data_IF_939253670425
#
_entry.id   IF_939253670425
#
_cell.length_a   1.000
_cell.length_b   1.000
_cell.length_c   1.000
_cell.angle_alpha   90.00
_cell.angle_beta   90.00
_cell.angle_gamma   90.00
#
_symmetry.space_group_name_H-M   'P 1'
#
loop_
_entity.id
_entity.type
_entity.pdbx_description
1 polymer ?
#
# COMPACT_ATOMS: atom_id res chain seq x y z
N UNK A 1 11.02 -19.26 12.55
CA UNK A 1 9.34 -19.61 12.84
C UNK A 1 9.60 -18.13 13.32
N UNK A 2 10.23 -17.17 13.70
CA UNK A 2 9.98 -15.69 14.28
C UNK A 2 9.14 -14.90 13.16
N UNK A 3 9.78 -14.89 11.67
CA UNK A 3 9.39 -13.90 10.66
C UNK A 3 7.51 -14.48 10.99
N UNK A 4 7.05 -15.54 10.89
CA UNK A 4 5.48 -16.04 10.35
C UNK A 4 4.90 -15.42 11.53
N UNK A 5 5.18 -15.15 12.95
CA UNK A 5 4.72 -14.24 13.64
C UNK A 5 4.14 -13.20 13.63
N UNK A 6 5.13 -11.92 12.92
CA UNK A 6 5.38 -10.30 13.07
C UNK A 6 4.97 -10.27 11.70
N UNK A 7 4.68 -11.67 10.69
CA UNK A 7 3.72 -11.26 9.35
C UNK A 7 2.19 -11.36 9.36
N UNK A 8 2.20 -11.88 10.70
CA UNK A 8 0.43 -11.62 11.07
C UNK A 8 -0.14 -10.90 11.82
N UNK A 9 0.89 -10.47 12.75
CA UNK A 9 0.64 -9.13 13.66
C UNK A 9 0.29 -7.81 12.87
N UNK A 10 1.20 -7.62 11.87
CA UNK A 10 1.89 -6.77 10.62
C UNK A 10 0.30 -6.61 10.00
N UNK A 11 -0.23 -8.09 9.34
CA UNK A 11 -1.46 -8.31 8.38
C UNK A 11 -2.78 -8.07 8.96
N UNK A 12 -2.81 -7.98 10.55
CA UNK A 12 -3.88 -7.94 11.59
C UNK A 12 -4.49 -6.03 11.65
N UNK A 13 -2.97 -5.40 11.99
CA UNK A 13 -2.58 -4.28 11.72
C UNK A 13 -3.20 -3.60 10.40
N UNK A 14 -2.70 -4.36 9.33
CA UNK A 14 -3.57 -3.51 7.99
C UNK A 14 -5.03 -4.02 7.46
N UNK A 15 -5.27 -4.58 8.61
CA UNK A 15 -6.87 -5.12 8.39
C UNK A 15 -7.58 -3.86 8.98
N UNK A 16 -7.10 -3.71 10.37
CA UNK A 16 -7.50 -2.64 11.43
C UNK A 16 -7.77 -1.25 11.30
N UNK A 17 -6.70 -0.78 10.40
CA UNK A 17 -6.25 0.18 10.07
C UNK A 17 -7.20 0.28 8.93
N UNK A 18 -7.52 -0.28 7.99
CA UNK A 18 -8.84 -0.24 6.81
C UNK A 18 -9.76 -0.38 7.60
N UNK A 19 -10.38 -1.03 8.05
CA UNK A 19 -11.67 -1.18 8.83
C UNK A 19 -11.94 0.16 9.32
N UNK A 20 -10.82 0.92 9.98
CA UNK A 20 -11.25 2.04 10.66
C UNK A 20 -11.06 3.08 9.99
N UNK A 21 -10.72 3.19 9.01
CA UNK A 21 -10.63 4.20 7.24
C UNK A 21 -12.15 4.14 7.01
N UNK A 22 -12.67 2.94 6.78
CA UNK A 22 -13.89 2.76 6.70
C UNK A 22 -15.08 2.92 7.14
N UNK A 23 -14.67 3.02 8.54
CA UNK A 23 -16.06 3.29 9.04
C UNK A 23 -15.91 4.90 9.32
N UNK A 24 -14.49 5.89 9.16
CA UNK A 24 -14.38 7.40 8.81
C UNK A 24 -14.94 7.97 8.15
N UNK A 25 -14.92 7.12 6.70
CA UNK A 25 -15.23 7.57 5.71
C UNK A 25 -16.49 7.03 5.57
N UNK A 26 -17.51 6.62 6.31
CA UNK A 26 -18.90 5.67 6.15
C UNK A 26 -19.86 7.48 7.13
N UNK A 27 -19.14 7.41 7.85
CA UNK A 27 -19.76 8.44 8.73
C UNK A 27 -19.60 10.35 8.45
N UNK A 28 -18.98 10.20 7.51
CA UNK A 28 -19.06 11.50 6.41
C UNK A 28 -19.64 11.40 5.09
N UNK A 29 -19.98 10.15 5.12
CA UNK A 29 -21.20 9.84 3.89
C UNK A 29 -22.28 10.25 4.47
N UNK A 30 -22.74 10.49 5.64
CA UNK A 30 -23.82 10.77 6.60
C UNK A 30 -25.34 9.49 6.71
N UNK A 31 -25.52 9.50 7.75
CA UNK A 31 -27.08 8.98 7.80
C UNK A 31 -27.95 9.96 6.88
N UNK A 32 -29.55 9.02 6.91
CA UNK A 32 -30.37 9.79 6.84
C UNK A 32 -30.78 10.45 8.42
N UNK A 33 -29.84 10.56 9.10
CA UNK A 33 -29.81 11.56 10.38
C UNK A 33 -28.66 11.61 10.93
N UNK A 34 -28.45 13.15 11.13
CA UNK A 34 -27.40 13.74 11.57
C UNK A 34 -26.29 13.33 11.89
N UNK A 35 -24.64 12.72 11.61
CA UNK A 35 -23.84 13.10 12.38
C UNK A 35 -23.24 14.26 12.07
N UNK A 36 -22.32 14.81 12.87
CA UNK A 36 -21.80 16.47 13.06
C UNK A 36 -20.59 16.61 12.53
N UNK A 37 -20.20 17.59 11.56
CA UNK A 37 -18.92 17.46 11.23
C UNK A 37 -17.91 17.66 12.31
N UNK A 38 -18.11 17.59 13.09
CA UNK A 38 -16.68 17.16 14.61
C UNK A 38 -16.72 15.96 15.02
N UNK A 39 -17.73 14.82 14.68
CA UNK A 39 -17.48 13.77 14.88
C UNK A 39 -16.64 13.05 13.37
N UNK A 40 -16.86 13.91 12.41
CA UNK A 40 -16.09 13.43 11.42
C UNK A 40 -14.55 13.63 11.67
N UNK A 41 -14.02 14.54 12.02
CA UNK A 41 -13.12 15.31 12.20
C UNK A 41 -12.20 14.23 13.47
N UNK A 42 -12.91 13.94 14.22
CA UNK A 42 -12.68 12.93 15.34
C UNK A 42 -12.57 11.64 14.74
N UNK A 43 -13.39 10.89 13.92
CA UNK A 43 -12.64 9.73 13.47
C UNK A 43 -11.74 9.57 12.21
N UNK A 44 -11.34 10.84 11.80
CA UNK A 44 -9.92 10.84 10.53
C UNK A 44 -9.01 11.30 11.64
N UNK A 45 -9.04 12.30 12.56
CA UNK A 45 -7.72 12.12 13.49
C UNK A 45 -7.55 10.79 14.75
N UNK A 46 -8.61 9.98 14.68
CA UNK A 46 -8.51 8.89 15.59
C UNK A 46 -8.04 7.65 14.66
N UNK A 47 -8.08 7.49 13.24
CA UNK A 47 -7.18 7.03 12.24
C UNK A 47 -5.73 7.51 12.19
N UNK A 48 -5.81 8.79 12.09
CA UNK A 48 -4.33 9.24 11.85
C UNK A 48 -3.69 8.62 13.22
N UNK A 49 -4.65 9.08 14.58
CA UNK A 49 -3.39 9.02 15.94
C UNK A 49 -3.48 7.14 16.08
N UNK A 50 -4.24 6.13 15.17
CA UNK A 50 -3.78 4.76 15.21
C UNK A 50 -2.61 4.58 14.10
N UNK A 51 -2.19 5.20 13.30
CA UNK A 51 -0.70 4.95 12.43
C UNK A 51 -0.17 6.18 12.85
N UNK A 52 0.17 6.88 13.65
CA UNK A 52 0.91 7.73 14.78
C UNK A 52 1.71 7.20 15.71
N UNK A 53 0.63 6.32 16.42
CA UNK A 53 0.79 5.32 17.81
C UNK A 53 1.61 4.13 17.07
N UNK A 54 1.17 3.79 15.46
CA UNK A 54 2.33 2.47 15.51
C UNK A 54 3.03 2.61 14.19
N UNK A 55 4.43 3.32 14.70
CA UNK A 55 5.03 3.30 14.00
C UNK A 55 6.55 2.24 13.79
N UNK A 56 5.94 1.16 14.36
CA UNK A 56 6.32 0.10 14.57
C UNK A 56 7.24 -0.45 13.52
N UNK A 57 6.14 -0.47 12.01
CA UNK A 57 5.73 -1.43 11.36
C UNK A 57 6.23 0.04 9.95
N UNK A 58 5.97 1.21 10.40
CA UNK A 58 6.04 2.43 9.09
C UNK A 58 7.11 3.45 9.70
N UNK A 59 8.15 3.69 9.84
CA UNK A 59 8.90 4.59 10.31
C UNK A 59 8.99 5.99 9.77
N UNK A 60 7.92 6.05 8.48
CA UNK A 60 8.17 7.64 7.88
C UNK A 60 6.96 7.78 7.34
N UNK A 61 5.99 8.99 7.72
CA UNK A 61 5.25 9.89 7.85
C UNK A 61 4.33 9.31 5.76
N UNK A 62 2.89 8.64 5.72
CA UNK A 62 2.96 8.54 4.26
C UNK A 62 2.86 9.90 3.16
N UNK A 63 3.32 9.55 2.17
CA UNK A 63 3.29 10.57 0.87
C UNK A 63 2.02 10.10 0.30
N UNK A 64 1.37 11.52 0.04
CA UNK A 64 0.35 11.64 -0.88
C UNK A 64 0.78 11.24 -2.70
N UNK A 65 0.42 10.76 -3.46
CA UNK A 65 0.85 10.43 -4.65
C UNK A 65 -0.67 10.30 -5.52
N UNK A 66 -0.76 11.07 -6.59
CA UNK A 66 -2.08 10.88 -7.35
C UNK A 66 -3.55 10.87 -6.38
N UNK A 67 -3.12 11.73 -5.53
CA UNK A 67 -4.36 11.56 -4.80
C UNK A 67 -4.92 10.41 -3.74
N UNK A 68 -3.70 9.11 -3.45
CA UNK A 68 -3.76 8.31 -2.41
C UNK A 68 -2.64 8.63 -1.81
N UNK A 69 -3.35 8.43 -0.34
CA UNK A 69 -2.20 7.94 0.53
C UNK A 69 -1.33 6.91 0.41
N UNK A 70 0.10 7.21 0.27
CA UNK A 70 0.69 5.81 0.34
C UNK A 70 2.09 5.61 0.82
N UNK A 71 2.38 4.25 2.01
CA UNK A 71 2.36 4.03 2.72
C UNK A 71 4.00 3.15 2.07
N UNK A 72 5.08 4.23 2.41
CA UNK A 72 6.34 3.35 1.78
C UNK A 72 7.40 2.70 2.79
N UNK A 73 7.92 1.52 1.90
CA UNK A 73 8.75 0.45 2.97
C UNK A 73 9.95 0.28 2.66
N UNK A 74 11.01 1.50 2.83
CA UNK A 74 11.86 1.51 2.32
C UNK A 74 12.94 0.30 2.32
N UNK A 75 12.94 -0.37 3.76
CA UNK A 75 13.36 -1.60 4.24
C UNK A 75 13.31 -2.66 3.37
N UNK A 76 12.12 -2.71 2.88
CA UNK A 76 11.48 -4.27 1.88
C UNK A 76 12.54 -3.95 1.14
N UNK A 77 13.15 -2.67 0.24
CA UNK A 77 13.90 -2.66 -1.20
C UNK A 77 15.31 -2.41 -0.64
N UNK A 78 16.44 -3.12 -1.20
CA UNK A 78 17.30 -2.96 -1.64
C UNK A 78 17.89 -2.12 -2.78
N UNK A 79 17.73 -1.00 -2.96
CA UNK A 79 18.06 -0.22 -4.44
C UNK A 79 18.91 -0.55 -5.24
N UNK A 80 20.21 -1.26 -4.74
CA UNK A 80 21.15 -1.71 -5.74
C UNK A 80 20.85 -2.80 -5.86
N UNK A 81 19.88 -3.74 -5.39
CA UNK A 81 19.60 -4.81 -5.72
C UNK A 81 19.66 -5.27 -7.37
N UNK A 82 20.45 -6.22 -8.03
CA UNK A 82 20.08 -6.32 -9.84
C UNK A 82 19.61 -8.00 -10.09
N UNK A 83 18.62 -7.29 -10.96
CA UNK A 83 17.33 -8.56 -11.82
C UNK A 83 17.38 -8.12 -13.44
N UNK A 84 16.76 -8.74 -13.70
CA UNK A 84 16.66 -9.01 -15.15
C UNK A 84 15.14 -8.34 -15.16
N UNK A 85 14.23 -7.84 -16.46
CA UNK A 85 13.03 -7.46 -16.95
C UNK A 85 13.03 -7.93 -18.32
N UNK A 86 12.20 -7.78 -18.71
CA UNK A 86 12.14 -7.82 -20.48
C UNK A 86 11.38 -6.37 -20.98
N UNK A 87 11.95 -5.64 -22.05
CA UNK A 87 11.30 -4.42 -22.63
C UNK A 87 11.21 -4.71 -23.75
N UNK A 88 9.84 -4.73 -24.46
CA UNK A 88 10.00 -4.85 -25.83
C UNK A 88 10.51 -6.55 -26.46
N UNK A 89 10.46 -6.99 -26.03
CA UNK A 89 11.30 -8.28 -26.09
C UNK A 89 12.63 -8.59 -25.51
N UNK A 90 13.18 -7.69 -25.49
CA UNK A 90 14.19 -7.28 -25.24
C UNK A 90 14.77 -8.29 -23.56
N UNK A 91 15.74 -8.75 -23.34
CA UNK A 91 16.33 -8.66 -21.79
C UNK A 91 16.84 -7.37 -21.36
N UNK A 92 16.63 -6.74 -20.52
CA UNK A 92 17.53 -6.06 -19.39
C UNK A 92 17.86 -6.38 -18.30
N UNK A 93 19.49 -6.11 -17.53
CA UNK A 93 19.67 -5.98 -16.25
C UNK A 93 19.87 -4.64 -15.84
N UNK A 94 19.34 -4.19 -14.42
CA UNK A 94 19.71 -3.65 -13.43
C UNK A 94 19.48 -3.27 -12.41
N UNK A 95 20.17 -2.36 -11.71
CA UNK A 95 19.56 -2.44 -10.34
C UNK A 95 17.87 -1.95 -10.22
N UNK A 96 17.16 -2.05 -8.73
CA UNK A 96 15.85 -2.13 -8.28
C UNK A 96 15.51 -0.43 -8.51
N UNK A 97 16.86 0.58 -8.28
CA UNK A 97 16.41 2.06 -8.64
C UNK A 97 15.95 1.97 -10.33
N UNK A 98 16.64 1.22 -11.00
CA UNK A 98 16.81 1.37 -12.77
C UNK A 98 15.30 0.81 -12.98
N UNK A 99 14.71 -0.66 -12.15
CA UNK A 99 14.07 -1.00 -12.84
C UNK A 99 13.11 -0.40 -12.20
N UNK A 100 12.58 0.57 -11.58
CA UNK A 100 11.50 1.50 -10.80
C UNK A 100 11.60 2.69 -11.76
N UNK A 101 12.74 3.37 -12.06
CA UNK A 101 12.69 4.26 -13.13
C UNK A 101 12.16 3.84 -14.59
N UNK A 102 12.16 2.51 -14.59
CA UNK A 102 11.50 1.89 -16.07
C UNK A 102 9.78 1.90 -15.98
N UNK A 103 9.31 2.30 -14.18
CA UNK A 103 7.73 1.72 -13.95
C UNK A 103 7.22 0.73 -13.98
N UNK A 104 8.82 -0.30 -13.09
CA UNK A 104 8.30 -1.51 -12.69
C UNK A 104 8.46 -1.61 -10.93
N UNK A 105 8.00 -1.99 -10.50
CA UNK A 105 7.99 -2.49 -8.89
C UNK A 105 9.76 -2.93 -8.92
N UNK A 106 10.08 -2.70 -7.75
CA UNK A 106 11.48 -3.20 -7.43
C UNK A 106 10.90 -4.95 -7.23
N UNK A 107 11.88 -5.49 -6.73
CA UNK A 107 12.27 -6.83 -6.32
C UNK A 107 12.59 -6.94 -5.02
N UNK A 108 11.32 -7.08 -3.56
CA UNK A 108 11.73 -7.22 -2.35
C UNK A 108 12.82 -8.21 -2.03
N UNK A 109 12.99 -8.45 -0.73
CA UNK A 109 13.85 -9.64 -0.03
C UNK A 109 13.44 -11.06 -0.43
N UNK A 110 12.09 -10.96 -0.69
CA UNK A 110 11.18 -12.22 -0.62
C UNK A 110 11.68 -12.70 -2.48
N UNK A 111 12.31 -12.26 -3.54
CA UNK A 111 12.94 -12.18 -4.51
C UNK A 111 11.45 -12.29 -5.24
N UNK A 112 10.62 -11.03 -5.41
CA UNK A 112 9.20 -10.61 -5.79
C UNK A 112 9.28 -9.68 -6.23
N UNK A 113 8.53 -9.72 -6.72
CA UNK A 113 8.22 -7.77 -7.47
C UNK A 113 7.12 -7.14 -5.41
N UNK A 114 7.67 -6.03 -5.77
CA UNK A 114 6.68 -5.52 -4.26
C UNK A 114 5.81 -5.02 -4.94
N UNK A 115 4.36 -5.29 -4.15
CA UNK A 115 3.04 -5.72 -4.29
C UNK A 115 2.52 -3.93 -3.83
N UNK A 116 1.82 -3.59 -4.42
CA UNK A 116 0.75 -1.76 -3.99
C UNK A 116 -0.44 -2.57 -3.56
N UNK A 117 -0.64 -2.61 -2.66
CA UNK A 117 -2.15 -2.87 -1.95
C UNK A 117 -2.68 -2.10 -1.62
N UNK A 118 -4.30 -2.26 -2.25
CA UNK A 118 -4.97 -1.10 -1.65
C UNK A 118 -5.70 -1.63 -0.13
N UNK A 119 -5.30 -1.33 0.78
CA UNK A 119 -5.96 -1.24 2.25
C UNK A 119 -7.29 -1.33 2.10
N UNK A 120 -8.83 -0.48 1.30
CA UNK A 120 -9.78 -0.96 1.56
C UNK A 120 -10.49 -1.29 0.15
N UNK A 121 -9.83 -1.34 -0.63
CA UNK A 121 -10.16 -1.89 -2.16
C UNK A 121 -11.27 -1.08 -2.75
N UNK A 122 -10.79 0.45 -2.64
CA UNK A 122 -11.35 1.83 -3.17
C UNK A 122 -10.55 2.63 -3.87
N UNK A 123 -10.82 2.51 -4.64
CA UNK A 123 -9.90 3.50 -6.07
C UNK A 123 -9.29 4.48 -5.22
N UNK A 124 -9.73 5.49 -4.30
CA UNK A 124 -8.77 6.47 -3.95
C UNK A 124 -8.57 5.87 -2.45
N UNK A 125 -8.78 4.47 -2.31
CA UNK A 125 -7.81 4.42 -0.76
C UNK A 125 -6.53 4.17 -0.37
N UNK A 126 -6.01 4.49 0.46
CA UNK A 126 -4.70 4.15 0.70
C UNK A 126 -4.15 2.84 0.28
N UNK A 127 -2.66 3.03 0.28
CA UNK A 127 -2.34 1.90 -0.78
C UNK A 127 -0.55 1.80 0.53
N UNK A 128 -0.28 0.52 0.28
CA UNK A 128 0.84 0.10 1.45
C UNK A 128 2.20 -0.63 0.38
N UNK A 129 3.08 -0.92 0.47
CA UNK A 129 4.20 -1.76 -0.10
C UNK A 129 4.14 -2.70 0.37
N UNK A 130 4.08 -3.80 -0.03
CA UNK A 130 4.49 -5.02 0.59
C UNK A 130 5.22 -6.31 -0.30
N UNK A 131 5.88 -7.11 0.25
CA UNK A 131 6.18 -8.20 -0.23
C UNK A 131 5.01 -9.34 -0.45
N UNK A 132 5.57 -9.68 -2.23
CA UNK A 132 4.77 -10.55 -2.07
C UNK A 132 4.20 -12.04 -1.50
N UNK A 133 4.77 -12.21 -0.55
CA UNK A 133 4.88 -13.36 0.19
C UNK A 133 3.94 -13.23 1.56
N UNK A 134 4.09 -11.98 2.33
CA UNK A 134 3.31 -11.39 2.85
C UNK A 134 2.17 -11.26 2.45
N UNK A 135 1.79 -10.76 1.10
CA UNK A 135 0.43 -10.24 0.11
C UNK A 135 -0.46 -11.50 0.24
N UNK A 136 0.61 -12.69 -0.17
CA UNK A 136 -0.60 -13.85 -0.53
C UNK A 136 -0.45 -14.65 0.89
N UNK A 137 0.32 -14.81 1.70
CA UNK A 137 0.22 -15.56 2.92
C UNK A 137 -0.69 -14.77 3.32
N UNK A 138 -1.45 -14.05 3.56
CA UNK A 138 -2.11 -12.81 4.46
C UNK A 138 -3.61 -11.95 3.56
N UNK A 139 -3.38 -13.07 2.73
CA UNK A 139 -4.78 -12.58 1.61
C UNK A 139 -5.97 -12.64 2.47
N UNK A 140 -6.59 -13.28 3.17
CA UNK A 140 -7.80 -13.46 3.16
C UNK A 140 -7.87 -12.26 4.79
N UNK A 141 -7.28 -12.15 5.17
CA UNK A 141 -7.06 -10.74 6.18
C UNK A 141 -7.01 -9.80 5.58
N UNK A 142 -6.07 -9.12 4.89
CA UNK A 142 -5.49 -7.90 3.99
C UNK A 142 -6.99 -7.54 2.97
N UNK A 143 -7.43 -8.23 2.95
CA UNK A 143 -8.53 -7.89 2.09
C UNK A 143 -10.01 -7.75 2.55
N UNK A 144 -10.37 -6.66 2.50
CA UNK A 144 -11.51 -6.48 3.76
C UNK A 144 -12.84 -6.94 3.61
N UNK A 145 -12.78 -7.04 1.74
CA UNK A 145 -14.37 -7.13 1.22
C UNK A 145 -14.16 -8.90 0.92
N UNK A 146 -15.23 -9.14 0.79
CA UNK A 146 -15.57 -10.86 0.69
C UNK A 146 -15.13 -10.67 -1.06
N UNK A 147 -15.31 -12.70 -1.16
CA UNK A 147 -14.87 -12.30 -2.59
C UNK A 147 -16.41 -12.18 -3.31
N UNK A 148 -17.73 -11.97 -2.93
CA UNK A 148 -18.99 -11.77 -3.28
C UNK A 148 -18.69 -10.50 -3.95
N UNK A 149 -17.76 -9.42 -3.51
CA UNK A 149 -18.14 -8.05 -3.44
C UNK A 149 -17.17 -7.50 -4.42
N UNK A 150 -17.49 -7.11 -5.63
CA UNK A 150 -15.96 -6.58 -6.85
C UNK A 150 -15.70 -5.76 -5.73
N UNK A 151 -14.40 -5.76 -6.49
CA UNK A 151 -13.64 -4.62 -5.86
C UNK A 151 -13.55 -3.26 -6.89
N UNK A 152 -13.95 -2.20 -5.98
CA UNK A 152 -13.81 -0.77 -6.76
C UNK A 152 -12.87 0.20 -7.48
N UNK A 153 -11.69 -1.22 -7.45
CA UNK A 153 -10.67 -0.46 -8.43
C UNK A 153 -10.41 -0.78 -9.59
N UNK A 154 -10.03 0.37 -10.34
CA UNK A 154 -10.52 0.45 -12.29
C UNK A 154 -9.02 -0.24 -12.76
N UNK A 155 -8.72 -1.58 -12.50
CA UNK A 155 -7.46 -2.12 -12.85
C UNK A 155 -6.75 -1.29 -13.56
N UNK A 156 -6.94 -0.92 -15.16
CA UNK A 156 -6.02 -0.22 -15.97
C UNK A 156 -6.04 0.92 -15.45
N UNK A 157 -6.79 1.81 -14.78
CA UNK A 157 -6.39 3.04 -14.23
C UNK A 157 -4.90 2.73 -13.39
N UNK A 158 -5.17 1.46 -12.32
CA UNK A 158 -4.27 1.48 -11.45
C UNK A 158 -3.02 1.12 -11.77
N UNK A 159 -3.00 0.35 -13.18
CA UNK A 159 -2.04 -0.11 -13.92
C UNK A 159 -1.24 1.16 -14.25
N UNK A 160 -1.38 2.28 -14.87
CA UNK A 160 -0.91 3.19 -15.18
C UNK A 160 -0.48 3.93 -14.19
N UNK A 161 -1.21 4.08 -12.85
CA UNK A 161 -0.91 4.70 -11.63
C UNK A 161 0.44 4.13 -11.17
N UNK A 162 0.18 2.84 -10.89
CA UNK A 162 1.63 1.88 -10.46
C UNK A 162 3.17 2.51 -11.01
N UNK A 163 2.50 2.55 -12.57
CA UNK A 163 3.88 2.54 -13.39
C UNK A 163 4.83 3.67 -13.16
N UNK A 164 3.19 4.90 -12.98
CA UNK A 164 3.73 6.11 -12.65
C UNK A 164 4.42 6.55 -11.18
N UNK A 165 3.93 5.90 -10.27
CA UNK A 165 4.67 5.78 -8.89
C UNK A 165 5.66 5.46 -8.96
N UNK A 166 5.96 4.08 -9.34
CA UNK A 166 7.63 3.73 -9.27
C UNK A 166 8.76 4.43 -9.82
N UNK A 167 7.93 5.10 -11.08
CA UNK A 167 8.95 6.10 -11.31
C UNK A 167 9.24 7.18 -10.45
N UNK A 168 8.07 8.04 -9.70
CA UNK A 168 8.43 9.02 -8.79
C UNK A 168 9.05 8.80 -7.79
N UNK A 169 9.21 7.34 -7.11
CA UNK A 169 9.63 6.76 -5.96
C UNK A 169 11.19 6.50 -6.80
N UNK A 170 11.52 5.73 -7.73
CA UNK A 170 12.74 6.16 -7.90
C UNK A 170 13.33 7.56 -8.18
N UNK A 171 12.95 8.27 -8.24
CA UNK A 171 13.28 10.16 -8.48
C UNK A 171 13.55 10.48 -7.09
N UNK A 172 12.81 9.92 -6.34
CA UNK A 172 12.20 10.44 -4.42
C UNK A 172 13.22 9.64 -3.78
N UNK A 173 13.82 8.80 -4.18
CA UNK A 173 14.59 7.85 -3.22
C UNK A 173 15.51 8.34 -2.57
N UNK A 174 15.42 7.79 -1.32
CA UNK A 174 16.42 8.59 -0.51
C UNK A 174 16.97 9.70 0.26
N UNK A 175 15.62 10.61 -0.42
CA UNK A 175 15.14 12.07 0.02
C UNK A 175 14.28 12.37 1.10
#
# INVERSE_FOLDING_TARGET
MVHAGLDREEASYLKDVAVATVAASTSLLGPRGGATQAANVATQRDVSDYFQQNRKYWSSEPQTYSGNKVYQRNELIDPNLVSEWTIRGKVVRGTNLERMASGRAPIGHDGNSINLHHMTQRQSGAIAEMTQSFHKGNHGVIHINPNTIPSGINRAKFKTWSRNYWKDRASNWGK
#
